data_IF_856814731404
#
_entry.id   IF_856814731404
#
_cell.length_a   1.000
_cell.length_b   1.000
_cell.length_c   1.000
_cell.angle_alpha   90.00
_cell.angle_beta   90.00
_cell.angle_gamma   90.00
#
_symmetry.space_group_name_H-M   'P 1'
#
loop_
_entity.id
_entity.type
_entity.pdbx_description
1 polymer ?
#
# COMPACT_ATOMS: atom_id res chain seq x y z
N UNK A 1 7.75 12.74 7.51
CA UNK A 1 9.08 12.45 7.26
C UNK A 1 9.68 12.96 5.89
N UNK A 2 9.45 12.81 5.15
CA UNK A 2 10.22 12.64 3.66
C UNK A 2 9.44 13.81 2.72
N UNK A 3 8.75 14.00 2.84
CA UNK A 3 7.85 14.89 2.29
C UNK A 3 7.74 16.72 2.92
N UNK A 4 8.28 16.71 4.37
CA UNK A 4 7.62 17.59 5.32
C UNK A 4 8.33 18.92 5.07
N UNK A 5 8.58 20.26 5.16
CA UNK A 5 9.12 21.25 4.80
C UNK A 5 10.48 21.60 5.81
N UNK A 6 10.13 21.25 7.40
CA UNK A 6 11.10 21.47 8.07
C UNK A 6 11.76 20.29 8.06
N UNK A 7 13.15 20.63 9.08
CA UNK A 7 14.51 18.90 9.35
C UNK A 7 15.26 18.97 8.39
N UNK A 8 16.36 18.07 8.66
CA UNK A 8 17.52 18.38 8.06
C UNK A 8 17.21 17.82 6.24
N UNK A 9 17.75 18.45 5.37
CA UNK A 9 17.84 18.57 3.85
C UNK A 9 18.04 17.10 3.52
N UNK A 10 19.40 16.46 4.05
CA UNK A 10 20.21 14.88 3.65
C UNK A 10 18.64 13.95 3.91
N UNK A 11 17.52 14.26 4.69
CA UNK A 11 16.73 13.71 4.98
C UNK A 11 15.13 14.03 4.28
N UNK A 12 15.35 14.72 3.36
CA UNK A 12 14.22 15.04 2.36
C UNK A 12 14.09 14.84 1.00
N UNK A 13 13.22 14.39 0.67
CA UNK A 13 12.96 13.78 -0.85
C UNK A 13 11.47 14.56 -1.33
N UNK A 14 11.31 16.00 -1.50
CA UNK A 14 10.17 16.55 -0.87
C UNK A 14 9.75 16.47 -2.74
N UNK A 15 10.32 16.68 -3.82
CA UNK A 15 9.84 16.62 -5.10
C UNK A 15 9.30 15.24 -5.45
N UNK A 16 8.92 14.09 -4.51
CA UNK A 16 8.87 12.94 -4.47
C UNK A 16 6.97 12.71 -4.18
N UNK A 17 6.01 11.91 -4.64
CA UNK A 17 5.28 11.64 -4.11
C UNK A 17 5.02 10.29 -3.17
N UNK A 18 4.16 10.23 -2.31
CA UNK A 18 4.26 8.85 -1.18
C UNK A 18 2.95 8.54 -0.96
N UNK A 19 2.95 7.05 -1.45
CA UNK A 19 1.46 6.22 -0.97
C UNK A 19 1.85 5.19 -0.38
N UNK A 20 0.59 4.77 0.34
CA UNK A 20 0.85 3.75 1.20
C UNK A 20 -0.14 2.51 1.00
N UNK A 21 0.77 1.49 0.57
CA UNK A 21 -0.08 0.29 0.43
C UNK A 21 -0.36 -0.53 1.41
N UNK A 22 -1.70 -0.72 1.58
CA UNK A 22 -1.62 -0.98 2.99
C UNK A 22 -2.50 -2.23 3.05
N UNK A 23 -2.31 -3.53 4.02
CA UNK A 23 -2.77 -4.59 4.12
C UNK A 23 -3.85 -4.25 5.10
N UNK A 24 -5.06 -5.18 4.65
CA UNK A 24 -6.03 -5.20 5.60
C UNK A 24 -5.76 -5.70 7.10
N UNK A 25 -5.32 -6.49 7.69
CA UNK A 25 -4.16 -6.83 8.70
C UNK A 25 -3.90 -5.51 9.23
N UNK A 26 -3.38 -4.90 8.74
CA UNK A 26 -3.26 -3.62 9.88
C UNK A 26 -3.64 -2.74 10.13
N UNK A 27 -4.83 -2.57 9.20
CA UNK A 27 -6.10 -1.84 10.13
C UNK A 27 -7.25 -2.28 10.52
N UNK A 28 -7.16 -3.64 10.89
CA UNK A 28 -7.58 -4.24 11.94
C UNK A 28 -6.89 -4.39 13.12
N UNK A 29 -5.59 -4.57 13.19
CA UNK A 29 -4.45 -3.76 14.33
C UNK A 29 -4.54 -2.52 14.56
N UNK A 30 -4.92 -1.80 13.55
CA UNK A 30 -5.16 -0.15 14.68
C UNK A 30 -6.46 -0.13 15.14
N UNK A 31 -7.54 -0.57 14.91
CA UNK A 31 -9.09 -0.81 15.71
C UNK A 31 -8.91 -1.24 16.90
N UNK A 32 -8.06 -2.73 16.43
CA UNK A 32 -7.51 -3.59 18.04
C UNK A 32 -6.94 -2.85 18.73
N UNK A 33 -6.44 -2.15 18.34
CA UNK A 33 -5.25 -1.09 19.72
C UNK A 33 -3.96 -2.00 19.45
N UNK A 34 -3.95 -3.34 18.66
CA UNK A 34 -2.59 -3.91 18.91
C UNK A 34 -1.48 -3.95 18.29
N UNK A 35 -0.49 -4.76 18.52
CA UNK A 35 1.23 -4.37 17.96
C UNK A 35 1.12 -4.69 16.30
N UNK A 36 2.06 -3.92 16.05
CA UNK A 36 2.76 -4.13 14.47
C UNK A 36 3.57 -4.35 14.62
N UNK A 37 4.38 -5.11 13.53
CA UNK A 37 5.82 -6.19 13.17
C UNK A 37 6.22 -5.22 12.05
N UNK A 38 7.49 -4.56 12.57
CA UNK A 38 8.64 -4.13 11.11
C UNK A 38 9.44 -5.12 11.21
N UNK A 39 9.32 -5.60 9.38
CA UNK A 39 10.29 -6.81 8.51
C UNK A 39 11.26 -5.86 8.15
N UNK A 40 12.33 -6.48 7.56
CA UNK A 40 13.63 -6.84 7.01
C UNK A 40 13.00 -7.32 5.56
N UNK A 41 12.69 -6.78 4.49
CA UNK A 41 12.29 -7.57 3.00
C UNK A 41 13.40 -8.76 2.77
N UNK A 42 15.16 -8.28 3.02
CA UNK A 42 15.77 -9.16 2.70
C UNK A 42 15.36 -10.48 4.05
N UNK A 43 15.37 -10.69 4.95
CA UNK A 43 15.02 -11.27 6.18
C UNK A 43 14.18 -12.10 6.11
N UNK A 44 12.90 -11.56 5.35
CA UNK A 44 11.37 -12.34 5.67
C UNK A 44 11.19 -12.77 4.03
N UNK A 45 12.03 -12.95 3.71
CA UNK A 45 11.65 -14.00 2.30
C UNK A 45 11.25 -15.25 2.90
N UNK A 46 10.13 -16.05 2.14
CA UNK A 46 10.48 -17.04 2.69
C UNK A 46 10.68 -18.36 1.60
N UNK A 47 11.83 -19.08 2.32
CA UNK A 47 12.77 -19.80 1.53
C UNK A 47 11.92 -20.54 1.07
N UNK A 48 10.88 -21.45 1.24
CA UNK A 48 10.40 -22.61 0.59
C UNK A 48 9.66 -22.17 -0.82
N UNK A 49 9.05 -21.12 -0.32
CA UNK A 49 7.97 -20.52 -1.28
C UNK A 49 8.82 -19.31 -2.32
N UNK A 50 10.00 -18.93 -2.00
CA UNK A 50 10.71 -17.66 -2.51
C UNK A 50 9.70 -16.48 -2.78
N UNK A 51 8.55 -16.19 -1.94
CA UNK A 51 7.81 -15.22 -2.07
C UNK A 51 7.92 -14.51 -0.58
N UNK A 52 8.07 -13.26 -1.25
CA UNK A 52 8.10 -11.88 0.64
C UNK A 52 6.63 -11.79 0.82
N UNK A 53 6.67 -11.03 1.69
CA UNK A 53 5.17 -10.35 2.25
C UNK A 53 5.25 -9.45 0.86
N UNK A 54 5.76 -8.63 0.36
CA UNK A 54 5.36 -7.90 -1.18
C UNK A 54 4.66 -9.53 -2.18
N UNK A 55 4.76 -10.16 -2.47
CA UNK A 55 4.40 -11.39 -3.41
C UNK A 55 3.48 -11.90 -3.12
N UNK A 56 2.23 -11.71 -1.60
CA UNK A 56 1.05 -12.15 -1.70
C UNK A 56 0.17 -11.27 -0.77
N UNK A 57 -1.03 -11.57 -0.77
CA UNK A 57 -2.36 -10.53 -0.45
C UNK A 57 -3.07 -11.56 0.59
N UNK A 58 -4.29 -11.06 1.14
CA UNK A 58 -5.07 -11.03 1.52
C UNK A 58 -4.97 -12.50 3.14
N UNK A 59 -5.49 -13.14 3.03
CA UNK A 59 -5.16 -14.29 4.08
C UNK A 59 -3.75 -14.81 3.58
N UNK A 60 -3.29 -15.14 2.91
CA UNK A 60 -1.85 -15.69 2.03
C UNK A 60 -0.87 -14.44 3.22
N UNK A 61 -0.83 -13.43 2.73
CA UNK A 61 -0.13 -12.32 3.32
C UNK A 61 -0.35 -12.33 5.19
N UNK A 62 -1.72 -12.86 5.75
CA UNK A 62 -1.78 -12.83 7.39
C UNK A 62 -1.09 -13.98 7.57
N UNK A 63 -1.19 -15.55 6.91
CA UNK A 63 -0.56 -16.52 7.38
C UNK A 63 0.63 -16.30 7.14
N UNK A 64 1.19 -15.69 6.40
CA UNK A 64 3.09 -15.39 6.35
C UNK A 64 3.08 -14.35 7.21
N UNK A 65 2.51 -13.36 7.97
CA UNK A 65 2.72 -12.25 8.53
C UNK A 65 3.28 -13.00 10.17
N UNK A 66 1.88 -13.57 10.17
CA UNK A 66 1.69 -13.94 11.59
C UNK A 66 2.77 -14.99 12.08
N UNK A 67 2.80 -16.14 11.20
CA UNK A 67 4.25 -16.90 10.69
C UNK A 67 5.60 -16.81 11.11
N UNK A 68 5.88 -15.60 10.16
CA UNK A 68 7.52 -14.95 10.27
C UNK A 68 7.33 -14.18 12.10
N UNK A 69 6.35 -13.47 12.76
CA UNK A 69 5.82 -12.70 13.70
C UNK A 69 6.42 -14.21 14.77
N UNK A 70 6.04 -15.15 15.01
CA UNK A 70 6.01 -16.47 15.60
C UNK A 70 7.62 -16.84 15.39
N UNK A 71 8.50 -17.17 14.09
CA UNK A 71 9.84 -17.23 13.87
C UNK A 71 10.13 -16.17 14.59
N UNK A 72 9.94 -14.94 15.24
CA UNK A 72 11.11 -13.88 15.65
C UNK A 72 11.62 -13.43 14.60
N UNK A 73 11.08 -13.30 13.49
CA UNK A 73 12.26 -12.58 12.42
C UNK A 73 11.66 -11.10 12.06
N UNK A 74 10.91 -10.17 13.27
CA UNK A 74 10.45 -9.42 13.09
C UNK A 74 11.65 -8.16 14.17
N UNK A 75 12.08 -7.07 12.92
CA UNK A 75 13.21 -6.52 13.44
C UNK A 75 12.91 -5.32 14.44
N UNK A 76 11.29 -5.02 14.58
CA UNK A 76 10.88 -4.40 15.35
C UNK A 76 9.35 -4.50 16.10
N UNK A 77 8.71 -4.12 16.80
CA UNK A 77 7.29 -4.44 17.29
C UNK A 77 7.01 -3.00 17.79
N UNK A 78 6.07 -2.12 17.05
CA UNK A 78 5.40 -1.26 17.72
C UNK A 78 3.72 -1.16 17.91
N UNK A 79 2.98 -0.19 18.85
CA UNK A 79 1.85 -0.27 18.48
C UNK A 79 1.05 0.20 17.12
N UNK A 80 0.23 -0.95 16.61
CA UNK A 80 -0.51 -0.45 15.33
C UNK A 80 -1.15 1.20 15.43
N UNK A 81 -1.73 1.53 16.65
CA UNK A 81 -1.77 3.29 16.46
C UNK A 81 -0.70 4.07 16.57
N UNK A 82 0.33 3.65 17.03
CA UNK A 82 1.60 4.63 16.98
C UNK A 82 1.92 5.19 15.29
N UNK A 83 1.79 4.03 14.79
CA UNK A 83 1.99 4.28 12.91
C UNK A 83 0.96 4.81 12.42
N UNK A 84 0.20 4.21 12.69
CA UNK A 84 -1.35 5.47 12.23
C UNK A 84 -1.49 6.72 12.66
N UNK A 85 -1.15 7.15 13.77
CA UNK A 85 -0.96 8.85 14.47
C UNK A 85 0.51 9.09 13.40
N UNK A 86 1.33 8.53 13.16
CA UNK A 86 2.26 9.28 12.24
C UNK A 86 1.71 9.47 10.68
N UNK A 87 1.13 8.21 10.19
CA UNK A 87 0.40 8.42 8.50
C UNK A 87 -0.55 9.56 8.81
N UNK A 88 -1.14 9.84 10.10
CA UNK A 88 -2.24 11.32 10.17
C UNK A 88 -1.51 12.27 10.08
N UNK A 89 -0.60 12.75 10.78
CA UNK A 89 0.17 13.76 11.16
C UNK A 89 0.82 14.28 9.95
N UNK A 90 1.46 12.97 9.31
CA UNK A 90 1.79 13.66 7.70
C UNK A 90 1.13 13.82 6.91
N UNK A 91 -0.19 13.07 6.72
CA UNK A 91 -1.84 13.87 5.94
C UNK A 91 -1.92 15.48 6.54
N UNK A 92 -2.02 15.60 7.48
CA UNK A 92 -2.17 16.73 8.19
C UNK A 92 -1.73 17.73 7.87
N UNK A 93 0.02 17.78 7.62
CA UNK A 93 0.95 18.84 7.26
C UNK A 93 1.25 19.04 6.04
N UNK A 94 0.89 17.39 5.11
CA UNK A 94 1.59 17.74 3.46
C UNK A 94 0.42 17.14 2.79
N UNK A 95 -0.85 16.63 3.25
CA UNK A 95 -1.62 16.21 2.43
C UNK A 95 -1.28 14.68 2.11
N UNK A 96 -0.28 14.21 2.25
CA UNK A 96 0.36 13.03 1.58
C UNK A 96 0.75 11.76 2.94
N UNK A 97 0.66 10.35 3.03
CA UNK A 97 0.40 9.83 1.85
C UNK A 97 -0.71 9.31 0.91
N UNK A 98 -1.15 8.78 0.20
CA UNK A 98 -2.12 8.49 -0.23
C UNK A 98 -2.18 6.87 0.14
N UNK A 99 -3.39 6.86 0.39
CA UNK A 99 -3.44 5.33 1.05
C UNK A 99 -4.79 4.94 0.07
N UNK A 100 -4.05 3.40 -0.12
CA UNK A 100 -4.34 2.48 -1.13
C UNK A 100 -4.74 0.87 -0.08
N UNK A 101 -5.68 0.35 -0.62
CA UNK A 101 -5.72 -0.77 0.45
C UNK A 101 -5.98 -1.68 -0.58
N UNK A 102 -3.99 -2.55 -0.33
CA UNK A 102 -3.69 -3.78 -1.03
C UNK A 102 -4.50 -4.82 -1.81
N UNK A 103 -5.40 -5.19 0.11
CA UNK A 103 -6.34 -6.60 -0.19
C UNK A 103 -7.46 -6.61 -1.36
N UNK A 104 -7.92 -5.16 -0.97
CA UNK A 104 -8.95 -4.86 -2.15
C UNK A 104 -8.50 -4.66 -3.29
N UNK A 105 -7.95 -4.03 -3.46
CA UNK A 105 -6.89 -3.79 -4.92
C UNK A 105 -6.41 -5.33 -5.82
N UNK A 106 -5.89 -5.95 -5.08
CA UNK A 106 -5.67 -7.32 -5.87
C UNK A 106 -7.19 -8.42 -5.83
N UNK A 107 -8.23 -8.21 -4.90
CA UNK A 107 -9.46 -9.53 -4.69
C UNK A 107 -10.08 -8.81 -6.12
N UNK A 108 -10.04 -7.80 -5.96
CA UNK A 108 -11.19 -7.19 -7.65
C UNK A 108 -10.39 -7.06 -8.94
N UNK A 109 -9.45 -7.34 -8.60
CA UNK A 109 -8.55 -7.01 -10.14
C UNK A 109 -9.02 -7.73 -10.70
N UNK A 110 -9.68 -8.11 -11.93
CA UNK A 110 -9.37 -8.75 -12.97
C UNK A 110 -8.01 -9.11 -13.76
N UNK A 111 -6.85 -8.66 -13.03
CA UNK A 111 -5.74 -8.91 -13.52
C UNK A 111 -5.01 -10.16 -12.19
N UNK A 112 -5.77 -10.35 -10.80
CA UNK A 112 -4.80 -10.90 -10.50
C UNK A 112 -4.94 -12.59 -10.50
N UNK A 113 -4.78 -13.19 -11.74
CA UNK A 113 -4.61 -14.22 -12.19
C UNK A 113 -2.80 -14.02 -12.79
N UNK A 114 -2.52 -13.15 -12.95
CA UNK A 114 -0.47 -12.43 -13.53
C UNK A 114 0.19 -12.68 -12.24
N UNK A 115 -0.15 -12.62 -10.34
CA UNK A 115 -0.41 -12.68 -9.72
C UNK A 115 -0.57 -11.03 -8.83
N UNK A 116 0.26 -11.26 -7.46
CA UNK A 116 -0.13 -9.80 -6.32
C UNK A 116 0.40 -8.78 -7.20
N UNK A 117 -0.14 -7.75 -7.19
CA UNK A 117 -0.46 -6.38 -7.63
C UNK A 117 0.37 -5.77 -6.33
N UNK A 118 1.51 -4.79 -6.88
CA UNK A 118 2.91 -4.51 -5.84
C UNK A 118 2.53 -2.74 -5.47
N UNK A 119 1.16 -2.51 -6.77
CA UNK A 119 1.45 -0.46 -6.24
C UNK A 119 -0.35 0.19 -7.06
N UNK A 120 -0.04 1.06 -7.01
CA UNK A 120 -0.59 2.06 -8.28
C UNK A 120 0.01 2.61 -8.99
N UNK A 121 -0.42 3.83 -9.66
CA UNK A 121 0.66 4.82 -10.42
C UNK A 121 0.09 5.95 -9.51
N UNK A 122 0.73 7.15 -10.08
CA UNK A 122 0.99 8.25 -9.91
C UNK A 122 -0.32 9.03 -9.12
N UNK A 123 -1.44 8.83 -10.28
CA UNK A 123 -2.73 9.50 -9.52
C UNK A 123 -3.70 8.56 -8.54
N UNK A 124 -3.05 7.09 -8.38
CA UNK A 124 -4.28 6.30 -7.60
C UNK A 124 -5.23 6.10 -8.36
N UNK A 125 -5.35 5.70 -9.55
CA UNK A 125 -6.77 5.44 -9.82
C UNK A 125 -6.14 4.12 -10.64
N UNK A 126 -5.04 3.76 -11.42
CA UNK A 126 -4.56 2.18 -11.79
C UNK A 126 -4.03 1.14 -10.95
N UNK A 127 -4.50 0.13 -11.11
CA UNK A 127 -4.24 -1.15 -10.57
C UNK A 127 -3.73 -2.39 -11.63
N UNK A 128 -2.80 -2.24 -11.81
CA UNK A 128 -1.66 -2.88 -12.30
C UNK A 128 -1.14 -3.78 -12.10
N UNK A 129 -1.22 -5.15 -12.81
CA UNK A 129 0.22 -5.94 -12.63
C UNK A 129 1.23 -5.53 -12.91
N UNK A 130 2.82 -5.36 -11.85
CA UNK A 130 4.15 -5.61 -12.93
C UNK A 130 5.02 -5.96 -12.10
N UNK A 131 6.06 -6.26 -12.65
CA UNK A 131 7.21 -7.38 -12.63
C UNK A 131 8.23 -7.00 -13.24
N UNK A 132 9.80 -7.77 -12.69
CA UNK A 132 11.17 -7.22 -12.98
C UNK A 132 11.10 -6.84 -14.87
N UNK A 133 10.13 -7.88 -15.25
CA UNK A 133 9.81 -8.12 -17.19
C UNK A 133 9.11 -7.02 -17.59
N UNK A 134 8.02 -6.76 -16.96
CA UNK A 134 6.25 -6.25 -16.86
C UNK A 134 6.65 -4.74 -16.60
N UNK A 135 6.37 -3.71 -17.04
CA UNK A 135 6.42 -2.45 -16.89
C UNK A 135 5.16 -2.02 -17.75
N UNK A 136 3.65 -2.20 -16.20
CA UNK A 136 1.96 -1.29 -16.54
C UNK A 136 2.47 -0.63 -17.07
N UNK A 137 1.57 -0.09 -18.13
CA UNK A 137 1.05 1.33 -18.86
C UNK A 137 -0.12 1.78 -18.89
N UNK A 138 -0.22 2.92 -18.56
CA UNK A 138 -1.93 3.57 -18.11
C UNK A 138 -2.20 4.10 -19.86
N UNK A 139 -3.68 3.75 -20.53
CA UNK A 139 -4.27 4.49 -21.78
C UNK A 139 -5.20 5.09 -21.14
N UNK A 140 -5.40 6.36 -21.33
CA UNK A 140 -6.57 7.22 -20.57
C UNK A 140 -7.18 7.98 -21.48
N UNK A 141 -8.68 7.92 -21.76
CA UNK A 141 -9.54 8.97 -21.85
C UNK A 141 -10.67 9.58 -21.12
N UNK A 142 -11.16 10.53 -20.82
CA UNK A 142 -12.27 10.79 -20.09
C UNK A 142 -13.88 11.30 -20.85
N UNK A 143 -14.73 10.66 -20.42
CA UNK A 143 -15.95 11.25 -20.98
C UNK A 143 -16.91 12.51 -20.16
N UNK A 144 -16.82 13.06 -21.38
CA UNK A 144 -17.51 14.46 -20.60
C UNK A 144 -19.17 14.36 -20.22
N UNK A 145 -19.16 13.91 -19.23
CA UNK A 145 -21.11 13.21 -18.25
C UNK A 145 -22.06 14.45 -19.02
N UNK A 146 -22.15 15.73 -18.28
CA UNK A 146 -22.80 16.72 -18.91
C UNK A 146 -22.85 16.77 -19.69
N UNK A 147 -22.72 16.32 -21.27
CA UNK A 147 -22.99 16.22 -22.62
C UNK A 147 -23.91 14.92 -22.94
N UNK A 148 -24.30 14.05 -21.72
CA UNK A 148 -25.94 13.18 -21.86
C UNK A 148 -26.73 13.61 -20.70
N UNK A 149 -26.48 15.22 -20.23
CA UNK A 149 -27.54 15.89 -19.69
C UNK A 149 -28.74 16.01 -20.76
N UNK A 150 -30.07 15.10 -20.19
CA UNK A 150 -31.54 16.01 -21.12
C UNK A 150 -31.64 16.94 -19.45
N UNK A 151 -32.54 17.82 -20.74
CA UNK A 151 -33.17 18.62 -19.45
C UNK A 151 -34.38 18.04 -18.75
N UNK A 152 -34.52 17.36 -18.97
CA UNK A 152 -36.07 16.29 -18.32
C UNK A 152 -35.24 15.60 -16.88
N UNK A 153 -34.02 15.50 -16.56
CA UNK A 153 -33.02 14.63 -15.68
C UNK A 153 -33.53 13.41 -15.06
N UNK A 154 -33.75 12.90 -16.29
CA UNK A 154 -34.10 11.01 -16.32
C UNK A 154 -32.72 10.78 -16.79
#
# INVERSE_FOLDING_TARGET
ELKKNHGKEEQRARDLFYALWVPDLFMRRVKENAEWTLFCPNETVDLETGKGLMDVHGEEFEKLYTRLEAEGKGARKVKAQQLWFRVLESQMETGTPYMLYKDHANRKSNQQNLGTIKSSNLCTEIIEYTSPDEVAVCNLASIALPAFANREGR
#
